data_IF_426372257402
#
_entry.id   IF_426372257402
#
_cell.length_a   1.000
_cell.length_b   1.000
_cell.length_c   1.000
_cell.angle_alpha   90.00
_cell.angle_beta   90.00
_cell.angle_gamma   90.00
#
_symmetry.space_group_name_H-M   'P 1'
#
loop_
_entity.id
_entity.type
_entity.pdbx_description
1 polymer ?
#
# COMPACT_ATOMS: atom_id res chain seq x y z
N UNK A 1 73.04 4.60 -52.82
CA UNK A 1 72.20 5.46 -53.21
C UNK A 1 71.12 4.50 -54.14
N UNK A 2 69.64 3.90 -53.78
CA UNK A 2 68.39 3.18 -54.17
C UNK A 2 67.84 3.39 -52.95
N UNK A 3 66.51 4.48 -52.85
CA UNK A 3 65.76 4.45 -52.12
C UNK A 3 64.39 3.41 -52.17
N UNK A 4 64.23 2.68 -51.05
CA UNK A 4 62.99 2.39 -51.21
C UNK A 4 61.48 3.48 -51.22
N UNK A 5 60.56 3.16 -52.31
CA UNK A 5 59.65 4.17 -51.96
C UNK A 5 58.57 3.30 -51.33
N UNK A 6 57.90 3.82 -50.34
CA UNK A 6 56.72 3.09 -49.69
C UNK A 6 55.71 4.11 -50.20
N UNK A 7 54.97 2.85 -51.06
CA UNK A 7 53.51 2.89 -51.99
C UNK A 7 52.06 2.71 -50.75
N UNK A 8 51.91 4.25 -50.56
CA UNK A 8 50.15 4.13 -49.83
C UNK A 8 49.70 3.18 -50.57
N UNK A 9 49.01 2.09 -50.58
CA UNK A 9 47.23 1.03 -51.11
C UNK A 9 47.47 0.04 -50.33
N UNK A 10 46.33 -0.32 -49.48
CA UNK A 10 45.62 -1.06 -48.55
C UNK A 10 45.31 -0.91 -47.58
N UNK A 11 43.84 0.09 -47.43
CA UNK A 11 43.01 -0.13 -47.37
C UNK A 11 42.71 -1.51 -45.73
N UNK A 12 42.27 -0.95 -45.26
CA UNK A 12 40.91 -1.16 -44.80
C UNK A 12 40.30 -2.77 -44.28
N UNK A 13 41.31 -3.00 -43.67
CA UNK A 13 40.74 -4.56 -43.11
C UNK A 13 41.06 -4.04 -41.26
N UNK A 14 40.22 -3.68 -40.62
CA UNK A 14 40.21 -3.76 -39.57
C UNK A 14 39.08 -2.71 -38.59
N UNK A 15 38.19 -3.19 -39.21
CA UNK A 15 36.81 -2.98 -38.79
C UNK A 15 35.14 -4.05 -38.61
N UNK A 16 36.41 -5.34 -38.26
CA UNK A 16 34.86 -6.22 -37.66
C UNK A 16 35.12 -6.68 -36.59
N UNK A 17 35.38 -6.28 -35.83
CA UNK A 17 35.61 -6.76 -34.19
C UNK A 17 34.85 -5.91 -33.12
N UNK A 18 33.79 -5.16 -33.30
CA UNK A 18 32.83 -4.08 -32.45
C UNK A 18 31.63 -4.52 -32.12
N UNK A 19 30.81 -5.45 -33.01
CA UNK A 19 29.54 -6.01 -32.60
C UNK A 19 29.22 -7.07 -31.74
N UNK A 20 30.41 -7.73 -30.59
CA UNK A 20 30.27 -8.41 -29.69
C UNK A 20 29.23 -7.34 -28.39
N UNK A 21 28.29 -6.89 -29.07
CA UNK A 21 27.45 -6.01 -27.71
C UNK A 21 27.44 -7.57 -26.45
N UNK A 22 27.96 -6.96 -25.44
CA UNK A 22 27.34 -8.30 -24.48
C UNK A 22 26.07 -7.60 -24.26
N UNK A 23 25.33 -8.98 -24.94
CA UNK A 23 23.78 -8.62 -23.70
C UNK A 23 23.91 -8.81 -22.53
N UNK A 24 23.27 -7.81 -21.58
CA UNK A 24 23.36 -7.43 -20.50
C UNK A 24 22.59 -8.49 -19.80
N UNK A 25 22.72 -9.82 -19.53
CA UNK A 25 21.69 -10.53 -19.28
C UNK A 25 21.34 -10.41 -17.91
N UNK A 26 20.13 -9.71 -17.78
CA UNK A 26 19.57 -9.21 -16.55
C UNK A 26 19.35 -9.97 -15.85
N UNK A 27 20.32 -10.19 -14.54
CA UNK A 27 20.67 -10.84 -13.96
C UNK A 27 18.95 -11.46 -13.06
N UNK A 28 18.20 -12.32 -13.44
CA UNK A 28 17.70 -13.02 -12.39
C UNK A 28 17.84 -13.78 -11.60
N UNK A 29 18.63 -13.10 -10.55
CA UNK A 29 19.23 -13.71 -9.49
C UNK A 29 18.15 -14.42 -8.48
N UNK A 30 18.29 -15.20 -7.78
CA UNK A 30 17.64 -15.76 -6.80
C UNK A 30 16.74 -14.59 -5.73
N UNK A 31 17.67 -13.61 -5.96
CA UNK A 31 17.11 -12.32 -4.75
C UNK A 31 16.04 -11.98 -5.42
N UNK A 32 15.29 -12.11 -6.86
CA UNK A 32 14.15 -11.36 -7.06
C UNK A 32 13.13 -12.12 -6.39
N UNK A 33 12.99 -13.62 -6.32
CA UNK A 33 12.16 -14.32 -5.51
C UNK A 33 11.88 -14.12 -4.10
N UNK A 34 13.32 -14.13 -3.04
CA UNK A 34 13.45 -12.95 -1.87
C UNK A 34 11.94 -12.26 -1.85
N UNK A 35 12.51 -10.92 -2.53
CA UNK A 35 11.59 -9.61 -2.16
C UNK A 35 10.12 -9.71 -2.71
N UNK A 36 10.00 -10.73 -3.30
CA UNK A 36 8.40 -11.30 -3.57
C UNK A 36 7.31 -11.92 -2.51
N UNK A 37 7.83 -13.24 -1.62
CA UNK A 37 7.76 -13.35 -0.59
C UNK A 37 7.10 -12.13 0.19
N UNK A 38 8.59 -11.44 0.61
CA UNK A 38 8.48 -10.47 1.73
C UNK A 38 7.50 -9.34 1.56
N UNK A 39 7.04 -9.27 0.67
CA UNK A 39 5.65 -8.05 -0.19
C UNK A 39 4.49 -8.86 0.34
N UNK A 40 4.36 -10.24 -0.02
CA UNK A 40 3.00 -10.95 0.61
C UNK A 40 2.66 -11.07 2.04
N UNK A 41 3.75 -11.34 2.60
CA UNK A 41 4.06 -10.98 4.15
C UNK A 41 3.42 -9.79 4.34
N UNK A 42 3.92 -9.00 4.01
CA UNK A 42 3.37 -7.42 4.31
C UNK A 42 2.52 -7.36 3.57
N UNK A 43 1.19 -7.58 2.78
CA UNK A 43 0.16 -7.81 2.49
C UNK A 43 -0.41 -8.47 3.52
N UNK A 44 -0.22 -9.57 3.70
CA UNK A 44 -0.96 -10.49 4.92
C UNK A 44 -1.20 -9.25 6.55
N UNK A 45 -0.12 -8.51 6.61
CA UNK A 45 -0.12 -8.20 7.94
C UNK A 45 -1.46 -6.66 7.62
N UNK A 46 -1.42 -6.00 6.65
CA UNK A 46 -1.96 -4.92 6.42
C UNK A 46 -3.50 -5.58 6.29
N UNK A 47 -3.67 -6.53 5.64
CA UNK A 47 -5.03 -7.14 5.68
C UNK A 47 -5.62 -7.39 7.17
N UNK A 48 -4.95 -7.83 7.89
CA UNK A 48 -5.19 -7.98 9.15
C UNK A 48 -5.03 -7.09 10.09
N UNK A 49 -4.51 -5.98 9.73
CA UNK A 49 -4.80 -4.70 10.72
C UNK A 49 -6.23 -4.14 9.91
N UNK A 50 -6.24 -4.50 8.56
CA UNK A 50 -7.74 -3.99 8.23
C UNK A 50 -8.75 -4.43 8.67
N UNK A 51 -8.96 -5.68 9.12
CA UNK A 51 -9.94 -6.59 9.59
C UNK A 51 -10.13 -6.80 11.28
N UNK A 52 -9.03 -6.07 12.06
CA UNK A 52 -8.96 -5.31 12.78
C UNK A 52 -9.75 -3.69 13.19
N UNK A 53 -9.72 -2.74 12.33
CA UNK A 53 -9.91 -1.55 11.56
C UNK A 53 -11.63 -1.70 11.45
N UNK A 54 -12.10 -2.49 10.82
CA UNK A 54 -13.31 -2.84 10.35
C UNK A 54 -14.19 -3.45 11.89
N UNK A 55 -13.44 -4.56 12.48
CA UNK A 55 -14.15 -5.20 13.57
C UNK A 55 -13.74 -4.06 14.56
N UNK A 56 -13.29 -2.86 15.08
CA UNK A 56 -13.26 -1.81 16.10
C UNK A 56 -14.09 -1.13 15.98
N UNK A 57 -14.68 -0.97 14.35
CA UNK A 57 -15.59 -0.11 13.77
C UNK A 57 -16.94 -0.02 14.30
N UNK A 58 -17.07 -1.75 13.63
CA UNK A 58 -18.41 -2.70 14.21
C UNK A 58 -18.85 -2.56 15.43
N UNK A 59 -17.70 -2.31 16.29
CA UNK A 59 -18.32 -1.92 17.71
C UNK A 59 -18.25 -0.87 18.10
N UNK A 60 -17.54 -0.29 17.69
CA UNK A 60 -17.80 1.62 17.76
C UNK A 60 -19.15 1.88 17.35
N UNK A 61 -19.98 1.47 16.34
CA UNK A 61 -21.42 1.51 15.73
C UNK A 61 -22.81 1.34 16.98
N UNK A 62 -21.74 0.10 17.05
CA UNK A 62 -22.64 -0.84 18.18
C UNK A 62 -23.08 0.11 19.68
N UNK A 63 -21.88 0.33 20.13
CA UNK A 63 -22.05 1.11 21.09
C UNK A 63 -22.33 3.14 20.97
N UNK A 64 -22.42 3.27 19.98
CA UNK A 64 -22.75 4.92 18.97
C UNK A 64 -24.22 4.84 18.86
N UNK A 65 -24.48 4.26 18.50
CA UNK A 65 -26.58 3.10 18.59
C UNK A 65 -26.85 3.21 20.04
N UNK A 66 -26.04 3.02 21.28
CA UNK A 66 -26.44 2.60 22.59
C UNK A 66 -26.49 3.65 23.10
N UNK A 67 -25.47 4.61 22.53
CA UNK A 67 -25.56 5.87 23.15
C UNK A 67 -26.77 7.34 22.93
N UNK A 68 -26.83 6.59 21.23
CA UNK A 68 -27.81 7.86 20.69
C UNK A 68 -29.29 7.43 21.67
N UNK A 69 -29.90 6.31 22.06
CA UNK A 69 -30.75 6.03 22.38
C UNK A 69 -31.01 6.60 23.58
N UNK A 70 -29.92 7.13 24.39
CA UNK A 70 -30.05 7.49 25.44
C UNK A 70 -29.82 8.68 25.93
N UNK A 71 -29.35 9.71 24.74
CA UNK A 71 -28.92 10.92 24.71
C UNK A 71 -29.69 12.15 25.08
N UNK A 72 -29.77 13.06 25.62
CA UNK A 72 -30.91 14.21 25.57
C UNK A 72 -30.18 15.12 24.38
N UNK A 73 -31.24 15.68 23.71
CA UNK A 73 -30.99 16.43 22.34
C UNK A 73 -30.02 17.33 22.41
N UNK A 74 -29.31 17.85 23.32
CA UNK A 74 -27.60 18.42 22.79
C UNK A 74 -26.67 17.16 22.49
N UNK A 75 -26.68 16.24 22.80
CA UNK A 75 -25.37 14.84 22.33
C UNK A 75 -25.96 14.44 20.98
N UNK A 76 -27.35 14.52 20.91
CA UNK A 76 -27.58 13.75 19.84
C UNK A 76 -27.01 14.03 18.54
N UNK A 77 -26.43 15.18 18.00
CA UNK A 77 -25.79 15.52 17.00
C UNK A 77 -24.43 15.16 17.04
N UNK A 78 -24.00 15.27 18.34
CA UNK A 78 -22.47 14.46 18.00
C UNK A 78 -22.29 13.11 18.05
N UNK A 79 -23.34 12.41 18.77
CA UNK A 79 -23.20 10.95 18.58
C UNK A 79 -23.18 10.67 16.41
N UNK A 80 -24.14 11.25 16.11
CA UNK A 80 -25.05 11.08 14.76
C UNK A 80 -23.58 11.35 13.76
N UNK A 81 -22.81 12.56 13.98
CA UNK A 81 -21.56 12.73 13.82
C UNK A 81 -20.51 11.70 13.55
N UNK A 82 -20.44 11.34 15.27
CA UNK A 82 -19.54 10.11 14.97
C UNK A 82 -19.92 8.81 14.65
N UNK A 83 -21.38 8.50 14.35
CA UNK A 83 -21.66 7.16 13.69
C UNK A 83 -21.65 7.80 11.90
N UNK A 84 -21.72 8.72 11.85
CA UNK A 84 -21.44 9.20 9.88
C UNK A 84 -20.09 8.86 9.67
N UNK A 85 -18.87 9.72 10.29
CA UNK A 85 -17.84 9.38 10.45
C UNK A 85 -17.53 7.73 10.47
N UNK A 86 -18.33 7.43 11.38
CA UNK A 86 -17.39 5.28 11.78
C UNK A 86 -18.05 4.77 10.20
N UNK A 87 -19.18 5.28 10.02
CA UNK A 87 -19.71 4.56 8.64
C UNK A 87 -19.33 4.98 7.07
N UNK A 88 -18.31 6.25 7.30
CA UNK A 88 -17.46 6.59 6.28
C UNK A 88 -16.17 5.55 6.27
N UNK A 89 -15.76 5.36 7.52
CA UNK A 89 -14.64 4.85 7.68
C UNK A 89 -14.67 3.20 7.45
N UNK A 90 -15.81 2.65 7.66
CA UNK A 90 -16.61 1.15 7.20
C UNK A 90 -16.03 1.08 5.53
N UNK A 91 -16.79 1.97 5.19
CA UNK A 91 -17.09 2.01 3.65
C UNK A 91 -15.35 2.35 3.11
N UNK A 92 -14.77 2.62 3.47
CA UNK A 92 -13.03 3.16 3.09
C UNK A 92 -12.07 1.99 3.44
N UNK A 93 -12.31 1.20 4.42
CA UNK A 93 -12.06 0.06 4.74
C UNK A 93 -12.18 -1.14 4.13
N UNK A 94 -13.71 -1.08 3.64
CA UNK A 94 -13.72 -2.23 2.50
C UNK A 94 -13.47 -1.88 0.87
N UNK A 95 -13.79 -0.73 0.47
CA UNK A 95 -12.68 -0.22 -0.29
C UNK A 95 -11.57 -0.58 -0.63
N UNK A 96 -10.28 -0.20 0.50
CA UNK A 96 -9.36 -0.45 0.15
C UNK A 96 -9.36 -2.02 1.18
N UNK A 97 -9.86 -2.93 0.99
CA UNK A 97 -9.90 -4.18 1.28
C UNK A 97 -9.72 -4.86 -0.31
N UNK A 98 -10.88 -4.11 -0.84
CA UNK A 98 -10.98 -4.27 -2.40
C UNK A 98 -9.83 -4.04 -3.67
N UNK A 99 -9.11 -3.12 -3.21
CA UNK A 99 -8.18 -2.31 -3.73
C UNK A 99 -6.68 -3.36 -3.16
N UNK A 100 -6.52 -3.71 -2.38
CA UNK A 100 -5.25 -4.93 -1.44
C UNK A 100 -5.72 -5.65 -2.28
N UNK A 101 -6.38 -6.78 -2.36
CA UNK A 101 -7.06 -8.16 -3.37
C UNK A 101 -6.38 -7.40 -4.48
N UNK A 102 -7.23 -6.74 -5.34
CA UNK A 102 -6.40 -5.94 -6.63
C UNK A 102 -4.37 -6.51 -6.89
N UNK A 103 -4.03 -5.37 -5.57
CA UNK A 103 -2.90 -5.58 -5.60
C UNK A 103 -1.88 -6.75 -5.18
N UNK A 104 -2.86 -7.86 -4.78
CA UNK A 104 -2.37 -8.94 -5.06
C UNK A 104 -1.72 -9.38 -6.51
N UNK A 105 -3.15 -9.91 -6.85
CA UNK A 105 -3.25 -9.83 -8.07
C UNK A 105 -1.95 -9.25 -9.04
N UNK A 106 -1.85 -8.31 -9.06
CA UNK A 106 -0.52 -7.67 -9.64
C UNK A 106 0.32 -7.87 -9.34
N UNK A 107 0.79 -7.83 -8.15
CA UNK A 107 2.60 -8.57 -7.15
C UNK A 107 2.19 -9.77 -8.06
N UNK A 108 1.16 -10.68 -8.02
CA UNK A 108 1.56 -12.37 -8.86
C UNK A 108 1.50 -12.23 -10.31
N UNK A 109 1.84 -11.11 -10.92
CA UNK A 109 1.56 -10.57 -12.78
C UNK A 109 3.38 -10.86 -12.64
N UNK A 110 4.09 -11.73 -13.21
CA UNK A 110 5.40 -11.90 -12.87
C UNK A 110 6.08 -11.05 -14.34
N UNK A 111 5.47 -10.86 -15.47
CA UNK A 111 6.32 -10.26 -16.71
C UNK A 111 5.28 -8.62 -16.31
N UNK A 112 4.57 -8.23 -15.65
CA UNK A 112 4.77 -6.43 -15.18
C UNK A 112 5.68 -6.51 -14.39
N UNK A 113 6.36 -7.56 -13.36
CA UNK A 113 7.08 -7.43 -12.51
C UNK A 113 8.56 -7.01 -12.88
N UNK A 114 9.06 -7.85 -13.91
CA UNK A 114 10.20 -7.56 -14.96
C UNK A 114 10.43 -5.96 -15.51
N UNK A 115 9.52 -5.10 -15.30
CA UNK A 115 9.58 -3.85 -15.66
C UNK A 115 9.53 -2.83 -14.35
N UNK A 116 11.21 -1.96 -14.35
CA UNK A 116 11.19 -1.41 -13.27
C UNK A 116 10.27 -0.14 -12.86
N UNK A 117 9.72 0.38 -13.92
CA UNK A 117 8.77 1.79 -13.30
C UNK A 117 7.73 1.08 -13.02
N UNK A 118 6.96 -0.51 -13.42
CA UNK A 118 6.23 -0.90 -12.48
C UNK A 118 6.04 -1.46 -11.06
N UNK A 119 8.01 -1.87 -10.89
CA UNK A 119 8.20 -2.19 -9.55
C UNK A 119 8.32 -0.98 -8.47
N UNK A 120 8.79 -0.07 -9.19
CA UNK A 120 8.61 1.15 -8.40
C UNK A 120 7.24 1.50 -8.42
N UNK A 121 6.15 1.81 -9.04
CA UNK A 121 5.09 2.07 -9.18
C UNK A 121 4.76 1.21 -7.62
N UNK A 122 4.79 -0.31 -7.68
CA UNK A 122 4.02 -1.04 -7.05
C UNK A 122 4.29 -1.06 -5.47
N UNK A 123 5.55 -0.38 -5.09
CA UNK A 123 6.67 0.03 -4.32
C UNK A 123 5.53 1.40 -3.05
N UNK A 124 5.43 2.13 -4.46
CA UNK A 124 4.64 3.62 -3.76
C UNK A 124 3.43 3.17 -3.51
N UNK A 125 2.50 2.35 -4.12
CA UNK A 125 1.36 2.02 -4.17
C UNK A 125 1.44 1.14 -2.67
N UNK A 126 2.26 0.53 -2.60
CA UNK A 126 2.47 -0.26 -0.98
C UNK A 126 2.60 0.65 0.04
N UNK A 127 3.62 1.67 0.38
CA UNK A 127 3.63 2.48 1.24
C UNK A 127 2.76 3.56 1.30
N UNK A 128 1.79 3.77 -0.09
CA UNK A 128 0.67 4.68 0.14
C UNK A 128 -0.17 3.85 1.05
N UNK A 129 -1.41 2.44 0.89
CA UNK A 129 -1.82 1.96 1.55
C UNK A 129 -1.30 1.45 2.74
N UNK A 130 -0.24 1.26 3.48
CA UNK A 130 0.60 1.01 4.76
C UNK A 130 -0.18 2.62 5.21
N UNK A 131 0.39 3.59 5.03
CA UNK A 131 0.21 5.59 5.75
C UNK A 131 -1.40 5.46 5.65
N UNK A 132 -2.29 4.97 4.73
CA UNK A 132 -4.01 4.84 4.85
C UNK A 132 -4.10 4.20 5.79
N UNK A 133 -3.87 3.13 6.36
CA UNK A 133 -3.95 2.22 7.01
C UNK A 133 -3.89 2.92 8.65
N UNK A 134 -2.49 3.79 8.78
CA UNK A 134 -2.26 4.39 9.98
C UNK A 134 -2.95 5.04 10.14
N UNK A 135 -3.33 6.08 8.74
CA UNK A 135 -4.34 6.65 9.48
C UNK A 135 -5.74 6.60 9.84
N UNK A 136 -6.51 5.19 9.36
CA UNK A 136 -7.12 4.65 9.87
C UNK A 136 -7.37 4.19 11.41
N UNK A 137 -6.49 3.89 11.84
CA UNK A 137 -6.02 3.27 13.03
C UNK A 137 -5.86 4.36 13.79
N UNK A 138 -5.29 5.66 13.97
CA UNK A 138 -5.49 6.95 14.36
C UNK A 138 -6.97 7.10 14.59
N UNK A 139 -7.62 7.72 13.34
CA UNK A 139 -8.86 8.01 13.56
C UNK A 139 -9.29 7.20 14.03
N UNK A 140 -9.95 5.97 14.00
CA UNK A 140 -10.50 5.14 14.77
C UNK A 140 -10.36 5.14 16.17
N UNK A 141 -9.23 5.19 16.50
CA UNK A 141 -8.81 5.34 18.20
C UNK A 141 -9.25 7.17 18.85
N UNK A 142 -9.46 7.86 17.51
CA UNK A 142 -9.66 9.05 17.97
C UNK A 142 -11.42 9.42 18.61
N UNK A 143 -11.97 8.54 17.45
CA UNK A 143 -13.46 8.45 17.73
C UNK A 143 -13.90 7.18 18.29
N UNK A 144 -13.10 6.04 19.12
CA UNK A 144 -12.90 5.41 20.14
C UNK A 144 -12.90 6.26 21.88
N UNK A 145 -11.81 6.81 21.69
CA UNK A 145 -11.30 8.14 22.99
C UNK A 145 -13.16 9.04 22.70
N UNK A 146 -13.28 9.89 21.84
CA UNK A 146 -14.61 10.41 22.13
C UNK A 146 -15.84 9.62 22.59
N UNK A 147 -16.03 8.47 22.16
CA UNK A 147 -16.84 7.59 22.53
C UNK A 147 -16.94 7.31 23.88
N UNK A 148 -15.49 7.36 24.90
CA UNK A 148 -15.67 7.06 25.89
C UNK A 148 -15.64 8.14 26.69
N UNK A 149 -15.52 9.28 26.08
CA UNK A 149 -15.71 10.44 26.68
C UNK A 149 -17.33 11.04 26.89
N UNK A 150 -18.06 10.15 25.98
CA UNK A 150 -19.87 9.92 26.65
C UNK A 150 -19.95 8.97 27.53
N UNK A 151 -19.23 7.77 27.50
CA UNK A 151 -19.64 6.97 28.12
C UNK A 151 -19.55 8.14 30.09
N UNK A 152 -18.47 8.50 30.16
CA UNK A 152 -17.83 8.70 32.02
C UNK A 152 -18.18 10.18 31.98
N UNK A 153 -19.31 10.84 31.03
CA UNK A 153 -19.89 11.94 31.46
C UNK A 153 -21.74 11.49 32.34
N UNK A 154 -21.85 10.15 31.75
CA UNK A 154 -23.29 9.20 32.36
C UNK A 154 -23.31 10.01 33.73
N UNK A 155 -23.98 10.68 34.88
CA UNK A 155 -23.72 10.25 36.19
C UNK A 155 -24.42 8.90 36.82
N UNK A 156 -23.95 8.35 37.39
CA UNK A 156 -23.98 7.49 38.01
C UNK A 156 -25.25 7.60 39.26
N UNK A 157 -26.75 8.01 38.89
CA UNK A 157 -28.12 7.98 39.46
C UNK A 157 -28.78 8.89 38.41
N UNK A 158 -30.12 8.61 38.33
CA UNK A 158 -31.56 8.71 37.97
C UNK A 158 -32.36 7.85 38.17
#
# INVERSE_FOLDING_TARGET
>A
MKLLRISFSGALILMLALLASPVLAQPSGPHAQEKSQERMRHMHQMMERLNRIVERSHHLAQNLDHHLAQAQMEKTEVIRHMSELNSSMQTMAEQMRSNLAIYEKMLNNREALRDKGYRKSMGKLHNNYNDMLKQMEEQIKVIENLGKQLEARRPAGG
#
